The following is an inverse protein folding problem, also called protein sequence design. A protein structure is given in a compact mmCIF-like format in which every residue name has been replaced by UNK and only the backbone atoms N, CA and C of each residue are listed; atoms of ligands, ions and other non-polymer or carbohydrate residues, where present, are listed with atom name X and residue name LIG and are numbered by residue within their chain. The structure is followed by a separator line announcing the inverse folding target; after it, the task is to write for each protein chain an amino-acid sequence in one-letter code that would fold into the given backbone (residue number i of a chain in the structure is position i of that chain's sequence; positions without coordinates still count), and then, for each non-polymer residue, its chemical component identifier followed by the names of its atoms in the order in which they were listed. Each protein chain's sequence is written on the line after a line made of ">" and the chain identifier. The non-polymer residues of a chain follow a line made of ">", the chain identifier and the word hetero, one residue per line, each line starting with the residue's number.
data_IF_693767091470
#
_entry.id   IF_693767091470
#
_cell.length_a   1.000
_cell.length_b   1.000
_cell.length_c   1.000
_cell.angle_alpha   90.00
_cell.angle_beta   90.00
_cell.angle_gamma   90.00
#
_symmetry.space_group_name_H-M   'P 1'
#
loop_
_entity.id
_entity.type
_entity.pdbx_description
1 polymer ?
#
# COMPACT_ATOMS: atom_id res chain seq x y z
N UNK A 1 21.67 17.54 23.05
CA UNK A 1 20.71 16.51 22.87
C UNK A 1 19.35 16.46 23.07
N UNK A 2 18.62 17.51 23.94
CA UNK A 2 17.54 18.07 24.17
C UNK A 2 16.21 18.34 22.79
N UNK A 3 17.50 19.01 21.92
CA UNK A 3 17.34 20.50 20.99
C UNK A 3 16.79 18.98 19.85
N UNK A 4 17.28 17.84 19.53
CA UNK A 4 16.92 17.00 18.45
C UNK A 4 15.61 16.09 19.37
N UNK A 5 14.81 16.13 20.62
CA UNK A 5 13.60 15.44 21.38
C UNK A 5 12.98 16.88 20.79
N UNK A 6 13.16 17.79 20.98
CA UNK A 6 11.98 18.77 20.64
C UNK A 6 11.83 18.91 19.30
N UNK A 7 12.55 19.25 18.36
CA UNK A 7 12.29 19.00 17.02
C UNK A 7 11.49 18.17 16.50
N UNK A 8 11.83 16.94 17.04
CA UNK A 8 11.10 15.80 16.60
C UNK A 8 9.78 15.73 17.08
N UNK A 9 9.09 16.05 18.41
CA UNK A 9 8.43 16.37 18.78
C UNK A 9 7.10 17.08 18.43
N UNK A 10 7.63 18.38 18.29
CA UNK A 10 7.24 19.65 17.52
C UNK A 10 7.03 19.21 15.64
N UNK A 11 7.42 18.43 15.12
CA UNK A 11 7.63 17.86 14.13
C UNK A 11 6.30 17.19 14.07
N UNK A 12 6.46 16.05 15.05
CA UNK A 12 5.37 14.87 15.23
C UNK A 12 3.49 15.28 15.64
N UNK A 13 3.74 16.38 16.17
CA UNK A 13 2.35 17.05 16.80
C UNK A 13 1.41 17.18 15.66
N UNK A 14 2.01 17.79 14.34
CA UNK A 14 0.90 17.96 13.04
C UNK A 14 1.01 16.46 12.65
N UNK A 15 1.65 15.51 12.42
CA UNK A 15 1.15 14.12 11.96
C UNK A 15 0.41 13.53 13.10
N UNK A 16 0.35 13.80 13.95
CA UNK A 16 -0.63 13.18 15.63
C UNK A 16 -1.93 13.77 14.82
N UNK A 17 -2.12 15.37 15.01
CA UNK A 17 -3.32 16.29 14.10
C UNK A 17 -3.82 15.29 13.02
N UNK A 18 -2.75 14.55 11.92
CA UNK A 18 -3.06 14.38 10.85
C UNK A 18 -3.85 13.37 11.14
N UNK A 19 -3.33 12.17 12.00
CA UNK A 19 -4.40 10.81 12.14
C UNK A 19 -5.43 11.37 12.69
N UNK A 20 -7.17 11.10 12.38
CA UNK A 20 -8.37 11.14 12.55
C UNK A 20 -8.56 10.22 13.83
N UNK A 21 -9.40 10.98 14.80
CA UNK A 21 -8.89 10.58 15.96
C UNK A 21 -10.14 9.09 16.06
N UNK A 22 -9.72 8.00 17.02
CA UNK A 22 -10.13 6.68 16.81
C UNK A 22 -11.81 6.68 16.44
N UNK A 23 -12.99 7.63 17.05
CA UNK A 23 -13.93 7.30 16.39
C UNK A 23 -13.72 7.57 14.76
N UNK A 24 -13.02 8.24 13.97
CA UNK A 24 -13.04 8.63 12.58
C UNK A 24 -12.04 7.31 11.99
N UNK A 25 -11.49 6.86 12.72
CA UNK A 25 -10.85 5.54 11.73
C UNK A 25 -11.42 4.95 10.85
N UNK A 26 -12.77 4.65 11.74
CA UNK A 26 -13.83 3.53 10.81
C UNK A 26 -14.18 4.01 9.44
N UNK A 27 -14.04 5.36 9.18
CA UNK A 27 -14.32 6.04 8.21
C UNK A 27 -12.99 6.30 7.35
N UNK A 28 -12.40 6.68 8.44
CA UNK A 28 -10.98 6.42 7.62
C UNK A 28 -10.36 4.81 6.54
N UNK A 29 -10.55 3.75 7.55
CA UNK A 29 -10.58 2.62 6.99
C UNK A 29 -11.32 1.99 5.92
N UNK A 30 -12.70 2.58 5.99
CA UNK A 30 -13.78 2.56 4.87
C UNK A 30 -13.35 3.25 3.82
N UNK A 31 -12.56 4.44 3.77
CA UNK A 31 -11.98 5.20 2.56
C UNK A 31 -10.79 4.31 1.63
N UNK A 32 -9.63 3.99 3.03
CA UNK A 32 -8.64 3.10 2.32
C UNK A 32 -9.19 1.91 1.99
N UNK A 33 -9.99 1.04 2.12
CA UNK A 33 -10.65 -0.01 1.38
C UNK A 33 -11.27 0.14 0.41
N UNK A 34 -12.14 1.32 -0.19
CA UNK A 34 -12.59 1.56 -0.94
C UNK A 34 -11.50 1.99 -2.15
N UNK A 35 -10.37 2.72 -1.54
CA UNK A 35 -9.33 3.08 -2.65
C UNK A 35 -8.67 1.92 -2.87
N UNK A 36 -8.50 1.17 -1.95
CA UNK A 36 -7.58 -0.53 -2.44
C UNK A 36 -8.66 -0.99 -3.33
N UNK A 37 -9.60 -1.11 -2.78
CA UNK A 37 -10.83 -1.71 -3.76
C UNK A 37 -10.73 -1.66 -5.41
N UNK A 38 -10.98 -0.17 -5.06
CA UNK A 38 -10.95 0.80 -6.85
C UNK A 38 -9.23 0.13 -7.68
N UNK A 39 -8.17 -0.16 -6.21
CA UNK A 39 -7.23 -0.05 -6.73
C UNK A 39 -6.72 -1.75 -7.62
N UNK A 40 -7.33 -2.81 -6.34
CA UNK A 40 -7.75 -3.90 -6.76
C UNK A 40 -8.43 -4.29 -7.66
N UNK A 41 -9.47 -3.59 -7.86
CA UNK A 41 -10.34 -3.74 -9.18
C UNK A 41 -9.41 -3.73 -10.00
N UNK A 42 -8.40 -2.97 -10.48
CA UNK A 42 -7.49 -2.27 -11.50
C UNK A 42 -6.23 -3.09 -11.79
N UNK A 43 -5.78 -3.55 -10.34
CA UNK A 43 -4.67 -4.88 -10.23
C UNK A 43 -5.23 -5.97 -10.63
N UNK A 44 -5.89 -6.60 -10.26
CA UNK A 44 -7.04 -7.43 -10.59
C UNK A 44 -6.96 -7.80 -11.83
N UNK A 45 -7.64 -7.19 -12.94
CA UNK A 45 -7.60 -6.92 -14.22
C UNK A 45 -6.28 -7.33 -14.53
N UNK A 46 -5.35 -6.13 -14.70
CA UNK A 46 -4.10 -6.91 -14.54
C UNK A 46 -3.78 -8.16 -14.25
N UNK A 47 -3.66 -8.65 -12.89
CA UNK A 47 -3.51 -10.22 -12.12
C UNK A 47 -4.04 -11.13 -12.86
N UNK A 48 -5.04 -10.86 -13.75
CA UNK A 48 -5.94 -12.03 -14.22
C UNK A 48 -5.25 -12.42 -15.15
N UNK A 49 -4.92 -11.26 -15.84
CA UNK A 49 -3.59 -11.95 -17.29
C UNK A 49 -2.54 -11.82 -17.22
N UNK A 50 -2.18 -11.19 -15.67
CA UNK A 50 -0.34 -11.49 -15.87
C UNK A 50 0.10 -13.12 -15.42
N UNK A 51 -1.22 -13.33 -14.68
CA UNK A 51 -0.56 -14.89 -13.92
C UNK A 51 -0.28 -15.55 -15.25
N UNK A 52 -1.43 -15.40 -16.19
CA UNK A 52 -1.15 -16.73 -17.14
C UNK A 52 0.24 -15.82 -18.54
N UNK A 53 0.36 -14.95 -18.52
CA UNK A 53 1.54 -14.30 -18.78
C UNK A 53 2.75 -14.76 -18.03
N UNK A 54 2.78 -14.68 -16.75
CA UNK A 54 4.10 -14.82 -15.56
C UNK A 54 4.37 -16.39 -15.84
N UNK A 55 3.11 -17.48 -15.93
CA UNK A 55 3.38 -18.65 -16.19
C UNK A 55 4.02 -19.22 -17.55
N UNK A 56 3.91 -18.73 -18.60
CA UNK A 56 4.50 -18.68 -19.96
C UNK A 56 6.03 -18.07 -19.58
N UNK A 57 6.43 -16.87 -18.97
CA UNK A 57 7.80 -16.18 -19.06
C UNK A 57 8.30 -17.49 -17.87
N UNK A 58 8.04 -17.80 -16.84
CA UNK A 58 8.70 -18.95 -15.96
C UNK A 58 8.55 -20.55 -16.99
N UNK A 59 7.98 -20.82 -17.65
CA UNK A 59 7.85 -21.78 -18.49
C UNK A 59 9.12 -21.87 -19.62
N UNK A 60 8.87 -20.34 -20.40
CA UNK A 60 10.09 -19.91 -21.16
C UNK A 60 11.51 -20.03 -20.84
N UNK A 61 11.74 -19.06 -19.56
CA UNK A 61 13.01 -19.18 -18.95
C UNK A 61 13.34 -21.19 -18.69
N UNK A 62 12.35 -21.22 -17.88
CA UNK A 62 13.07 -22.58 -17.17
C UNK A 62 13.00 -23.77 -18.44
N UNK A 63 12.84 -23.31 -19.69
CA UNK A 63 13.35 -24.20 -21.10
C UNK A 63 14.48 -23.95 -21.43
N UNK A 64 14.54 -22.11 -21.28
CA UNK A 64 15.75 -22.15 -21.71
C UNK A 64 17.56 -21.98 -20.75
N UNK A 65 16.99 -22.75 -19.83
CA UNK A 65 17.93 -23.03 -18.57
C UNK A 65 18.21 -24.61 -18.79
N UNK A 66 17.61 -25.99 -19.47
CA UNK A 66 18.44 -26.95 -19.87
C UNK A 66 18.80 -26.98 -21.15
#
# INVERSE_FOLDING_TARGET
>A
MLDLFFTVAFSSVPLILYFPPIRSINLFVETIEETLKATSVYTNMVNHGLRGAWSRVLNCVRRSRR
#
